data_IF_373747653831
#
_entry.id   IF_373747653831
#
_cell.length_a   1.000
_cell.length_b   1.000
_cell.length_c   1.000
_cell.angle_alpha   90.00
_cell.angle_beta   90.00
_cell.angle_gamma   90.00
#
_symmetry.space_group_name_H-M   'P 1'
#
loop_
_entity.id
_entity.type
_entity.pdbx_description
1 polymer ?
#
# COMPACT_ATOMS: atom_id res chain seq x y z
N UNK A 1 0.87 10.29 7.83
CA UNK A 1 1.10 8.92 8.12
C UNK A 1 1.93 8.50 6.94
N UNK A 2 3.42 7.74 7.11
CA UNK A 2 3.83 7.48 6.01
C UNK A 2 4.00 5.97 6.04
N UNK A 3 2.84 4.99 4.91
CA UNK A 3 2.78 3.69 4.94
C UNK A 3 4.17 3.60 3.83
N UNK A 4 5.22 2.28 3.87
CA UNK A 4 6.08 1.63 2.78
C UNK A 4 5.39 0.29 3.04
N UNK A 5 4.97 0.04 2.25
CA UNK A 5 3.84 -1.11 1.54
C UNK A 5 4.40 -2.39 1.70
N UNK A 6 4.42 -3.11 2.17
CA UNK A 6 5.44 -4.63 2.34
C UNK A 6 7.06 -4.09 2.91
N UNK A 7 6.94 -2.93 3.19
CA UNK A 7 8.71 -2.30 3.98
C UNK A 7 8.58 -2.56 5.42
N UNK A 8 9.11 -4.13 5.58
CA UNK A 8 9.59 -4.71 6.92
C UNK A 8 11.12 -4.00 7.35
N UNK A 9 11.68 -4.57 8.10
CA UNK A 9 13.43 -4.63 8.51
C UNK A 9 14.37 -4.77 7.71
N UNK A 10 14.16 -6.58 6.99
CA UNK A 10 15.27 -6.84 5.40
C UNK A 10 14.69 -5.58 4.51
N UNK A 11 13.81 -5.04 4.04
CA UNK A 11 13.98 -3.80 2.95
C UNK A 11 14.43 -2.65 3.74
N UNK A 12 14.30 -2.18 4.45
CA UNK A 12 15.30 -0.94 5.20
C UNK A 12 17.05 -0.98 5.00
N UNK A 13 17.30 -2.20 6.22
CA UNK A 13 18.61 -2.51 5.37
C UNK A 13 19.38 -2.47 4.12
N UNK A 14 18.51 -3.46 3.24
CA UNK A 14 19.20 -3.32 1.83
C UNK A 14 18.72 -2.02 1.33
N UNK A 15 18.16 -1.00 1.48
CA UNK A 15 18.04 0.18 0.60
C UNK A 15 19.31 0.84 1.32
N UNK A 16 19.58 0.79 2.81
CA UNK A 16 20.32 1.22 3.52
C UNK A 16 22.21 1.35 3.46
N UNK A 17 22.22 -0.25 2.77
CA UNK A 17 23.27 -0.74 2.18
C UNK A 17 23.44 -0.83 0.34
N UNK A 18 22.00 -0.39 -0.48
CA UNK A 18 22.20 0.04 -1.46
C UNK A 18 22.45 1.36 -1.82
N UNK A 19 22.37 2.17 -0.87
CA UNK A 19 22.96 3.91 -0.84
C UNK A 19 24.01 4.11 -0.72
N UNK A 20 24.56 3.23 0.40
CA UNK A 20 25.65 2.78 0.76
C UNK A 20 26.93 2.78 -0.68
N UNK A 21 26.71 1.76 -1.50
CA UNK A 21 27.27 1.42 -2.76
C UNK A 21 27.20 2.51 -3.49
N UNK A 22 26.00 2.87 -3.76
CA UNK A 22 25.97 3.95 -4.59
C UNK A 22 26.64 5.42 -4.22
N UNK A 23 27.15 5.46 -3.15
CA UNK A 23 27.83 6.61 -2.90
C UNK A 23 29.07 6.33 -3.06
N UNK A 24 29.80 5.17 -2.23
CA UNK A 24 31.34 4.57 -2.20
C UNK A 24 31.50 3.66 -3.09
N UNK A 25 30.96 3.36 -4.30
CA UNK A 25 31.02 2.68 -4.95
C UNK A 25 30.72 1.32 -5.05
N UNK A 26 31.54 -0.15 -5.83
CA UNK A 26 31.04 -1.91 -5.38
C UNK A 26 31.89 -1.87 -4.50
N UNK A 27 31.28 -2.60 -3.47
CA UNK A 27 32.24 -3.95 -2.24
C UNK A 27 33.39 -4.31 -2.88
N UNK A 28 34.31 -4.14 -2.19
CA UNK A 28 35.52 -4.40 -2.60
C UNK A 28 36.89 -4.81 -1.58
N UNK A 29 36.84 -5.52 -0.47
CA UNK A 29 37.59 -5.58 0.63
C UNK A 29 39.34 -5.68 0.33
N UNK A 30 39.31 -6.10 -0.93
CA UNK A 30 40.81 -6.03 -0.82
C UNK A 30 41.58 -4.60 -1.51
N UNK A 31 40.77 -3.95 -1.69
CA UNK A 31 40.91 -2.26 -1.76
C UNK A 31 40.67 -1.85 -1.18
N UNK A 32 40.06 -2.21 0.41
CA UNK A 32 39.58 -1.51 1.32
C UNK A 32 38.19 -1.20 1.20
N UNK A 33 37.55 -0.81 0.36
CA UNK A 33 36.21 -0.49 0.26
C UNK A 33 35.24 -1.70 1.26
N UNK A 34 34.53 -1.06 1.89
CA UNK A 34 33.45 -2.13 2.54
C UNK A 34 31.46 -1.37 2.59
N UNK A 35 30.87 -2.37 3.20
CA UNK A 35 29.37 -2.06 2.53
C UNK A 35 28.97 -0.39 3.22
N UNK A 36 29.66 0.22 4.50
CA UNK A 36 29.68 1.31 5.00
C UNK A 36 27.94 1.88 4.28
N UNK A 37 26.85 0.66 5.44
CA UNK A 37 25.67 1.48 4.57
C UNK A 37 25.01 2.62 4.99
N UNK A 38 24.06 3.56 4.78
CA UNK A 38 24.08 5.00 4.63
C UNK A 38 22.36 4.98 5.35
N UNK A 39 21.91 5.10 6.64
CA UNK A 39 20.98 5.26 7.16
C UNK A 39 20.09 6.12 6.00
N UNK A 40 18.89 6.11 5.97
CA UNK A 40 17.80 7.04 5.11
C UNK A 40 16.99 7.50 5.65
N UNK A 41 16.24 8.81 5.60
CA UNK A 41 16.24 9.86 6.89
C UNK A 41 15.14 9.20 7.50
N UNK A 42 13.70 8.84 7.68
CA UNK A 42 13.33 7.91 8.84
C UNK A 42 13.74 7.35 9.46
N UNK A 43 14.90 6.72 9.03
CA UNK A 43 15.61 5.39 10.28
C UNK A 43 16.16 6.43 11.21
N UNK A 44 16.59 8.18 11.07
CA UNK A 44 16.94 8.87 12.11
C UNK A 44 15.54 9.38 12.76
N UNK A 45 14.73 9.19 12.79
CA UNK A 45 14.18 9.32 13.99
C UNK A 45 13.86 8.92 15.19
N UNK A 46 13.53 9.97 16.06
CA UNK A 46 13.90 10.01 17.53
C UNK A 46 13.64 8.51 18.24
N UNK A 47 12.39 8.04 17.98
CA UNK A 47 11.62 6.97 18.46
C UNK A 47 11.54 5.63 17.21
N UNK A 48 11.51 4.35 18.05
CA UNK A 48 10.91 3.16 16.96
C UNK A 48 10.37 2.43 17.76
N UNK A 49 9.12 1.93 17.37
CA UNK A 49 8.36 0.75 17.62
C UNK A 49 8.21 -0.49 16.54
N UNK A 50 7.94 -1.40 17.19
CA UNK A 50 7.80 -2.86 16.21
C UNK A 50 6.50 -3.28 16.10
N UNK A 51 5.88 -3.48 15.31
CA UNK A 51 4.33 -3.36 14.90
C UNK A 51 4.12 -4.67 14.55
N UNK A 52 3.08 -5.82 15.36
CA UNK A 52 2.61 -7.14 14.76
C UNK A 52 1.38 -6.82 13.54
N UNK A 53 1.64 -7.47 12.50
CA UNK A 53 0.92 -7.16 11.38
C UNK A 53 -0.44 -7.93 11.17
N UNK A 54 -0.32 -9.33 11.65
CA UNK A 54 -1.79 -10.15 11.80
C UNK A 54 -3.25 -9.88 11.71
N UNK A 55 -4.18 -10.35 10.44
CA UNK A 55 -5.59 -9.96 10.93
C UNK A 55 -6.39 -11.23 11.22
N UNK A 56 -8.00 -11.04 11.40
CA UNK A 56 -8.68 -12.07 11.80
C UNK A 56 -8.34 -13.47 11.54
N UNK A 57 -7.83 -13.57 10.49
CA UNK A 57 -7.59 -15.20 9.89
C UNK A 57 -6.09 -15.47 9.68
N UNK A 58 -4.85 -14.46 9.48
CA UNK A 58 -4.30 -14.70 8.56
C UNK A 58 -2.65 -13.78 9.61
N UNK A 59 -2.14 -15.02 9.80
CA UNK A 59 -0.33 -14.33 10.12
C UNK A 59 0.09 -13.51 9.03
N UNK A 60 0.14 -13.80 7.68
CA UNK A 60 0.12 -12.89 6.45
C UNK A 60 -0.79 -12.55 6.14
N UNK A 61 -1.19 -11.12 6.93
CA UNK A 61 -2.51 -10.47 6.24
C UNK A 61 -2.31 -9.55 4.97
N UNK A 62 -3.47 -9.67 4.01
CA UNK A 62 -3.27 -8.29 3.02
C UNK A 62 -2.99 -6.69 3.52
N UNK A 63 -2.78 -6.29 2.73
CA UNK A 63 -2.70 -4.98 2.48
C UNK A 63 -4.28 -4.09 3.34
N UNK A 64 -5.66 -5.11 2.54
CA UNK A 64 -6.90 -3.84 3.41
C UNK A 64 -7.17 -4.27 4.73
N UNK A 65 -6.78 -5.59 5.24
CA UNK A 65 -6.72 -5.56 6.63
C UNK A 65 -6.13 -5.31 7.56
N UNK A 66 -4.67 -5.14 7.29
CA UNK A 66 -3.41 -4.31 7.44
C UNK A 66 -4.00 -2.46 7.78
N UNK A 67 -4.00 -2.24 6.70
CA UNK A 67 -4.58 -0.92 6.37
C UNK A 67 -5.91 -0.25 7.74
N UNK A 68 -6.99 -1.31 7.27
CA UNK A 68 -7.72 -1.43 8.38
C UNK A 68 -7.45 -1.28 9.79
N UNK A 69 -6.67 -2.12 10.33
CA UNK A 69 -6.15 -2.11 11.29
C UNK A 69 -5.69 -0.64 12.19
N UNK A 70 -4.72 -0.19 11.14
CA UNK A 70 -3.97 0.98 11.62
C UNK A 70 -5.01 2.76 11.19
N UNK A 71 -6.01 2.38 10.74
CA UNK A 71 -6.86 3.62 10.34
C UNK A 71 -8.36 3.41 11.07
N UNK A 72 -8.04 2.03 12.03
CA UNK A 72 -10.11 1.95 13.32
C UNK A 72 -9.45 1.62 14.32
N UNK A 73 -8.28 0.78 14.20
CA UNK A 73 -7.94 0.01 15.65
C UNK A 73 -8.65 -1.21 15.82
N UNK A 74 -9.55 -1.84 14.47
CA UNK A 74 -10.39 -3.00 14.68
C UNK A 74 -9.50 -3.84 13.57
N UNK A 75 -9.31 -5.33 14.20
CA UNK A 75 -9.20 -6.23 12.85
C UNK A 75 -10.18 -6.31 12.26
N UNK A 76 -9.81 -7.23 11.10
CA UNK A 76 -11.11 -7.64 9.99
C UNK A 76 -9.85 -9.12 9.29
N UNK A 77 -11.28 -9.38 8.25
CA UNK A 77 -10.55 -10.44 7.19
C UNK A 77 -10.04 -9.93 6.06
N UNK A 78 -9.08 -10.61 5.76
CA UNK A 78 -8.22 -10.10 4.42
C UNK A 78 -9.09 -9.92 3.30
N UNK A 79 -9.02 -8.81 2.51
CA UNK A 79 -9.89 -8.27 1.54
C UNK A 79 -10.93 -7.02 1.95
N UNK A 80 -11.47 -6.95 3.24
CA UNK A 80 -12.31 -6.40 3.58
C UNK A 80 -11.19 -5.50 4.27
N UNK A 81 -12.54 -3.64 3.70
CA UNK A 81 -12.02 -2.45 4.07
C UNK A 81 -12.85 -1.85 5.33
N UNK A 82 -12.66 -1.31 6.02
CA UNK A 82 -12.93 -1.06 7.56
C UNK A 82 -14.34 -1.33 7.34
N UNK A 83 -14.53 -2.78 7.59
CA UNK A 83 -15.88 -3.87 8.03
C UNK A 83 -15.55 -4.31 9.09
N UNK A 84 -16.49 -5.08 10.01
CA UNK A 84 -16.27 -6.30 10.75
C UNK A 84 -16.10 -7.58 10.02
N UNK A 85 -16.12 -8.42 10.23
CA UNK A 85 -15.66 -9.92 10.21
C UNK A 85 -17.16 -10.47 9.22
N UNK A 86 -17.88 -9.71 10.09
CA UNK A 86 -19.41 -9.97 9.47
C UNK A 86 -19.90 -9.36 7.94
N UNK A 87 -19.39 -8.36 7.78
CA UNK A 87 -19.31 -7.37 6.84
C UNK A 87 -20.58 -6.42 6.81
N UNK A 88 -21.22 -6.44 8.29
CA UNK A 88 -22.07 -5.86 8.11
C UNK A 88 -22.08 -4.47 9.08
N UNK A 89 -21.04 -4.48 9.63
CA UNK A 89 -21.27 -2.74 10.63
C UNK A 89 -19.49 -2.12 9.96
N UNK A 90 -19.25 -1.10 9.81
CA UNK A 90 -18.71 -0.26 8.86
C UNK A 90 -17.29 0.47 10.63
N UNK A 91 -16.45 0.36 10.27
CA UNK A 91 -15.83 0.90 11.36
C UNK A 91 -15.09 2.77 10.48
N UNK A 92 -15.81 3.36 11.80
CA UNK A 92 -14.92 5.14 11.43
C UNK A 92 -13.27 5.07 11.64
N UNK A 93 -13.00 5.60 10.98
CA UNK A 93 -11.65 5.88 10.20
C UNK A 93 -10.90 7.00 11.12
N UNK A 94 -9.52 7.12 11.46
CA UNK A 94 -9.02 8.20 12.14
C UNK A 94 -9.06 9.06 11.19
N UNK A 95 -9.09 8.86 9.75
CA UNK A 95 -9.06 10.35 8.90
C UNK A 95 -10.59 10.66 8.98
N UNK A 96 -11.85 9.89 9.24
CA UNK A 96 -12.71 10.38 9.30
C UNK A 96 -12.99 11.34 10.82
N UNK A 97 -12.70 10.70 12.04
CA UNK A 97 -12.53 11.12 13.22
C UNK A 97 -12.08 12.84 13.13
N UNK A 98 -10.71 12.54 12.86
CA UNK A 98 -9.84 13.86 12.28
C UNK A 98 -10.83 14.85 10.96
N UNK A 99 -11.26 14.77 10.41
CA UNK A 99 -12.04 15.66 9.58
C UNK A 99 -13.27 16.05 10.44
N UNK A 100 -14.50 14.76 10.82
CA UNK A 100 -15.59 15.55 11.55
C UNK A 100 -15.72 15.96 13.05
N UNK A 101 -14.35 15.68 13.63
CA UNK A 101 -14.57 16.13 15.07
C UNK A 101 -13.66 17.33 15.44
N UNK A 102 -12.32 17.55 14.33
CA UNK A 102 -11.57 18.98 14.43
C UNK A 102 -11.60 19.67 13.26
N UNK A 103 -12.41 19.55 12.04
CA UNK A 103 -12.52 20.25 10.73
C UNK A 103 -11.09 20.11 9.93
N UNK A 104 -10.45 18.85 10.50
CA UNK A 104 -8.86 19.17 9.84
C UNK A 104 -9.08 18.94 8.09
N UNK A 105 -7.98 19.42 7.31
CA UNK A 105 -7.92 18.89 6.04
C UNK A 105 -7.28 17.32 5.87
N UNK A 106 -7.85 17.08 5.03
CA UNK A 106 -7.28 15.17 4.81
C UNK A 106 -6.94 15.19 3.32
N UNK A 107 -5.73 14.19 3.49
CA UNK A 107 -4.89 14.35 2.29
C UNK A 107 -4.70 12.29 2.06
N UNK A 108 -4.87 12.01 1.07
CA UNK A 108 -4.75 10.72 0.58
C UNK A 108 -3.83 11.05 -0.31
N UNK A 109 -2.22 10.32 -0.42
CA UNK A 109 -1.32 9.87 -1.19
C UNK A 109 -0.36 8.87 -1.03
N UNK A 110 -0.88 8.29 -2.80
CA UNK A 110 0.19 6.94 -2.96
C UNK A 110 0.62 7.24 -4.32
N UNK A 111 1.70 5.68 -4.68
CA UNK A 111 2.52 5.85 -5.76
C UNK A 111 1.84 4.76 -6.12
N UNK A 112 0.50 4.48 -5.75
CA UNK A 112 -0.67 2.79 -6.38
C UNK A 112 -1.74 3.58 -6.97
N UNK A 113 -2.47 2.97 -7.59
CA UNK A 113 -4.17 3.50 -8.20
C UNK A 113 -4.48 3.97 -6.35
N UNK A 114 -5.33 4.89 -6.80
CA UNK A 114 -5.96 5.83 -5.55
C UNK A 114 -7.21 4.97 -4.90
N UNK A 115 -7.73 3.98 -5.21
CA UNK A 115 -8.62 2.97 -5.16
C UNK A 115 -8.00 1.50 -4.65
N UNK A 116 -6.76 1.46 -4.54
CA UNK A 116 -6.42 0.75 -3.98
C UNK A 116 -6.62 0.29 -2.63
N UNK A 117 -6.17 -0.69 -2.00
CA UNK A 117 -6.53 -1.27 -0.03
C UNK A 117 -6.01 -0.27 0.13
N UNK A 118 -4.85 0.14 0.18
CA UNK A 118 -3.62 0.89 1.55
C UNK A 118 -4.36 2.22 1.09
N UNK A 119 -4.61 3.14 0.94
CA UNK A 119 -5.29 3.99 0.47
C UNK A 119 -6.59 3.93 0.99
N UNK A 120 -7.32 3.01 0.39
CA UNK A 120 -8.85 2.80 0.83
C UNK A 120 -9.05 2.80 1.87
N UNK A 121 -8.72 2.03 2.59
CA UNK A 121 -8.32 2.16 4.17
C UNK A 121 -8.87 3.15 5.05
N UNK A 122 -8.41 4.29 4.40
CA UNK A 122 -8.94 5.69 5.51
C UNK A 122 -9.75 6.40 4.95
N UNK A 123 -10.67 5.98 3.86
CA UNK A 123 -11.92 6.78 3.42
C UNK A 123 -13.08 5.93 2.89
N UNK A 124 -13.02 4.50 2.77
CA UNK A 124 -14.11 3.55 2.07
C UNK A 124 -14.27 2.26 3.18
N UNK A 125 -15.51 1.92 3.25
CA UNK A 125 -15.75 0.67 3.74
C UNK A 125 -16.62 -0.23 3.05
N UNK A 126 -15.66 -1.39 2.63
CA UNK A 126 -16.55 -2.44 1.21
C UNK A 126 -16.56 -3.72 1.84
N UNK A 127 -17.17 -4.63 1.77
CA UNK A 127 -16.85 -6.24 1.87
C UNK A 127 -15.64 -6.99 1.52
N UNK A 128 -15.01 -5.70 0.35
CA UNK A 128 -13.98 -6.41 -0.28
C UNK A 128 -13.20 -5.13 -0.96
N UNK A 129 -11.86 -5.46 -1.41
CA UNK A 129 -11.08 -4.63 -1.77
C UNK A 129 -11.39 -4.41 -3.41
N UNK A 130 -11.74 -5.77 -3.99
CA UNK A 130 -12.52 -5.60 -5.35
C UNK A 130 -13.71 -4.69 -6.02
N UNK A 131 -14.05 -4.34 -4.76
CA UNK A 131 -15.31 -3.46 -4.94
C UNK A 131 -14.84 -1.63 -5.66
N UNK A 132 -14.10 -1.98 -6.58
CA UNK A 132 -13.38 -0.37 -6.66
C UNK A 132 -14.57 1.02 -6.79
N UNK A 133 -15.48 0.23 -7.69
CA UNK A 133 -15.97 1.34 -8.15
C UNK A 133 -17.13 2.05 -7.35
N UNK A 134 -17.34 1.09 -5.92
CA UNK A 134 -17.81 1.61 -4.69
C UNK A 134 -17.19 1.89 -3.64
N UNK A 135 -15.67 2.07 -4.39
CA UNK A 135 -14.50 2.55 -3.43
C UNK A 135 -14.41 4.10 -3.95
N UNK A 136 -14.28 4.43 -4.68
CA UNK A 136 -14.42 5.61 -5.84
C UNK A 136 -15.51 6.28 -5.55
N UNK A 137 -16.93 5.72 -5.18
CA UNK A 137 -18.05 6.65 -4.53
C UNK A 137 -17.87 7.09 -3.15
N UNK A 138 -17.02 6.41 -2.21
CA UNK A 138 -16.79 6.46 -1.00
C UNK A 138 -15.72 7.81 -0.87
N UNK A 139 -14.97 7.55 -1.90
CA UNK A 139 -13.77 8.83 -2.19
C UNK A 139 -14.58 10.10 -2.52
N UNK A 140 -16.25 10.44 -2.90
CA UNK A 140 -16.56 11.38 -3.10
C UNK A 140 -16.83 11.83 -2.02
N UNK A 141 -18.19 10.72 -1.73
CA UNK A 141 -18.40 10.60 -0.09
C UNK A 141 -18.12 11.62 0.94
N UNK A 142 -16.42 10.74 1.22
CA UNK A 142 -15.60 11.24 2.37
C UNK A 142 -15.49 12.80 2.28
N UNK A 143 -15.49 13.62 0.95
CA UNK A 143 -15.50 14.90 1.26
C UNK A 143 -13.97 15.73 1.59
N UNK A 144 -13.00 14.36 1.70
CA UNK A 144 -11.61 15.02 1.64
C UNK A 144 -10.99 15.70 0.86
N UNK A 145 -10.21 16.97 1.06
CA UNK A 145 -9.48 17.87 0.85
C UNK A 145 -8.63 17.04 -0.71
N UNK A 146 -8.13 15.98 -1.06
CA UNK A 146 -7.12 15.58 -1.40
C UNK A 146 -6.72 14.39 -2.34
N UNK A 147 -6.75 14.15 -3.38
CA UNK A 147 -6.58 12.84 -3.40
C UNK A 147 -5.31 12.62 -4.69
N UNK A 148 -4.06 12.10 -4.68
CA UNK A 148 -3.12 11.81 -5.16
C UNK A 148 -2.49 10.36 -5.39
N UNK A 149 -2.87 10.11 -6.57
CA UNK A 149 -1.74 9.00 -7.00
C UNK A 149 -2.25 8.05 -8.34
N UNK A 150 -1.55 7.16 -8.73
CA UNK A 150 -2.11 6.37 -10.04
C UNK A 150 -3.27 6.11 -10.46
N UNK A 151 -3.97 5.90 -11.44
CA UNK A 151 -5.65 5.85 -11.84
C UNK A 151 -5.94 5.41 -11.33
N UNK A 152 -7.75 5.57 -11.39
CA UNK A 152 -8.84 5.14 -11.14
C UNK A 152 -8.90 3.64 -11.20
N UNK A 153 -9.06 2.50 -10.57
CA UNK A 153 -9.10 1.50 -11.37
C UNK A 153 -10.53 0.96 -11.11
N UNK A 154 -11.64 1.69 -10.81
CA UNK A 154 -12.90 2.26 -11.11
C UNK A 154 -13.38 2.73 -12.28
N UNK A 155 -12.64 3.33 -12.64
CA UNK A 155 -12.71 4.07 -14.50
C UNK A 155 -12.47 3.49 -15.57
N UNK A 156 -12.27 2.31 -15.13
CA UNK A 156 -11.78 0.81 -15.98
C UNK A 156 -12.48 -0.40 -15.67
N UNK A 157 -13.25 -0.17 -14.57
CA UNK A 157 -14.45 -1.59 -13.86
C UNK A 157 -15.55 -1.76 -14.77
N UNK A 158 -16.04 -2.96 -14.58
CA UNK A 158 -17.09 -3.26 -15.18
C UNK A 158 -18.20 -2.69 -15.60
N UNK A 159 -18.35 -2.26 -13.84
CA UNK A 159 -19.28 -1.09 -13.78
C UNK A 159 -19.54 -0.07 -14.77
N UNK A 160 -18.49 0.30 -15.29
CA UNK A 160 -18.59 1.79 -16.34
C UNK A 160 -18.21 1.03 -17.61
N UNK A 161 -17.09 0.03 -18.10
CA UNK A 161 -16.94 -0.36 -19.25
C UNK A 161 -18.34 -1.26 -19.70
N UNK A 162 -19.12 -1.99 -19.15
CA UNK A 162 -20.05 -3.04 -19.50
C UNK A 162 -21.16 -2.60 -18.94
N UNK A 163 -21.07 -1.90 -17.85
CA UNK A 163 -22.99 -1.53 -17.01
C UNK A 163 -22.81 0.15 -17.79
N UNK A 164 -22.14 0.49 -18.16
CA UNK A 164 -22.33 2.10 -18.12
C UNK A 164 -22.22 2.91 -17.33
N UNK A 165 -22.23 2.64 -16.25
CA UNK A 165 -22.02 3.46 -14.77
C UNK A 165 -21.35 4.69 -15.29
N UNK A 166 -21.38 5.93 -14.95
CA UNK A 166 -20.32 6.94 -14.78
C UNK A 166 -18.82 6.79 -14.41
N UNK A 167 -18.26 7.22 -14.84
CA UNK A 167 -16.85 7.20 -13.82
C UNK A 167 -16.93 8.04 -13.22
N UNK A 168 -15.63 7.42 -11.98
CA UNK A 168 -15.82 8.26 -10.72
C UNK A 168 -14.84 9.51 -11.13
N UNK A 169 -13.90 9.57 -11.92
CA UNK A 169 -13.24 10.59 -12.53
C UNK A 169 -14.08 11.91 -12.77
N UNK A 170 -15.25 11.77 -13.62
CA UNK A 170 -16.32 12.49 -13.54
C UNK A 170 -17.50 13.22 -13.06
N UNK A 171 -17.84 11.77 -11.74
CA UNK A 171 -18.56 12.05 -10.81
C UNK A 171 -17.59 13.21 -10.14
N UNK A 172 -16.42 12.85 -9.62
CA UNK A 172 -15.92 13.90 -8.79
C UNK A 172 -15.84 15.12 -8.83
N UNK A 173 -15.77 15.58 -10.48
CA UNK A 173 -15.98 16.82 -11.20
C UNK A 173 -16.97 17.45 -10.76
N UNK A 174 -18.18 16.77 -10.88
CA UNK A 174 -19.53 17.20 -10.33
C UNK A 174 -19.91 17.46 -8.70
N UNK A 175 -19.53 16.51 -8.03
CA UNK A 175 -19.02 16.93 -6.82
C UNK A 175 -18.08 18.00 -6.43
N UNK A 176 -17.70 18.76 -7.29
CA UNK A 176 -16.75 19.96 -6.74
C UNK A 176 -14.98 19.57 -6.32
N UNK A 177 -14.82 18.45 -7.01
CA UNK A 177 -12.99 18.35 -7.28
C UNK A 177 -12.71 18.96 -8.58
N UNK A 178 -11.90 19.61 -8.67
CA UNK A 178 -10.45 19.67 -9.63
C UNK A 178 -10.28 18.51 -9.71
N UNK A 179 -10.39 17.57 -10.92
CA UNK A 179 -9.95 16.57 -11.55
C UNK A 179 -8.39 17.16 -12.52
N UNK A 180 -7.25 16.32 -12.08
CA UNK A 180 -5.83 16.47 -12.99
C UNK A 180 -5.10 15.02 -12.67
N UNK A 181 -5.64 14.79 -14.34
CA UNK A 181 -5.09 13.39 -15.06
C UNK A 181 -3.69 13.40 -15.44
N UNK A 182 -3.12 14.90 -16.20
CA UNK A 182 -1.91 14.68 -16.87
C UNK A 182 -0.90 15.99 -15.78
N UNK A 183 0.04 15.71 -15.91
CA UNK A 183 1.33 16.99 -15.15
C UNK A 183 1.04 17.60 -15.77
N UNK A 184 0.72 18.60 -16.93
CA UNK A 184 0.16 19.76 -16.52
C UNK A 184 -0.72 20.37 -16.02
N UNK A 185 -1.67 19.18 -16.20
CA UNK A 185 -2.74 19.73 -15.44
C UNK A 185 -2.58 20.01 -13.59
N UNK A 186 -2.05 18.70 -12.99
CA UNK A 186 -1.22 18.79 -11.81
C UNK A 186 -0.63 19.72 -11.30
N UNK A 187 0.55 20.34 -12.25
CA UNK A 187 1.52 21.28 -11.93
C UNK A 187 0.60 22.61 -12.28
N UNK A 188 -0.44 22.48 -12.47
CA UNK A 188 -1.59 24.36 -12.63
C UNK A 188 -2.26 24.10 -10.90
N UNK A 189 -2.16 23.28 -10.06
CA UNK A 189 -3.01 23.02 -9.09
C UNK A 189 -2.56 23.85 -8.37
N UNK A 190 -3.22 24.98 -7.28
CA UNK A 190 -2.78 25.38 -6.71
C UNK A 190 -3.42 24.88 -5.29
N UNK A 191 -3.23 26.29 -4.19
CA UNK A 191 -4.15 26.17 -2.83
C UNK A 191 -5.50 26.25 -3.34
N UNK A 192 -5.79 27.58 -3.88
CA UNK A 192 -7.47 27.60 -4.44
C UNK A 192 -7.60 26.86 -5.60
N UNK A 193 -7.31 25.30 -6.02
CA UNK A 193 -7.76 24.54 -6.38
C UNK A 193 -9.47 23.76 -5.67
N UNK A 194 -9.47 24.03 -4.42
CA UNK A 194 -10.28 23.98 -3.78
C UNK A 194 -10.19 22.27 -3.46
N UNK A 195 -10.77 21.09 -3.35
CA UNK A 195 -11.07 19.43 -3.23
C UNK A 195 -9.86 19.45 -4.98
N UNK A 196 -9.56 18.23 -4.99
CA UNK A 196 -8.56 17.94 -5.68
C UNK A 196 -8.57 16.01 -5.79
N UNK A 197 -8.79 15.66 -6.84
CA UNK A 197 -8.33 14.35 -7.31
C UNK A 197 -7.53 13.97 -8.59
N UNK A 198 -6.05 14.11 -8.38
CA UNK A 198 -5.05 14.05 -9.33
C UNK A 198 -4.34 12.58 -9.48
N UNK A 199 -5.14 12.21 -10.83
CA UNK A 199 -4.38 11.07 -11.05
C UNK A 199 -3.29 10.96 -12.60
N UNK A 200 -1.78 9.79 -12.38
CA UNK A 200 -0.95 9.69 -13.16
C UNK A 200 -1.50 8.21 -14.21
N UNK A 201 -1.99 8.41 -15.12
CA UNK A 201 -2.95 7.30 -15.95
C UNK A 201 -2.02 7.24 -16.42
N UNK A 202 -0.81 7.50 -16.52
CA UNK A 202 0.76 7.42 -17.66
C UNK A 202 1.56 6.35 -17.03
N UNK A 203 1.41 6.61 -15.38
CA UNK A 203 1.78 5.76 -14.54
C UNK A 203 2.43 4.61 -14.59
N UNK A 204 1.35 3.35 -15.99
CA UNK A 204 1.24 1.93 -16.20
C UNK A 204 2.32 2.05 -17.20
N UNK A 205 2.81 3.13 -18.34
CA UNK A 205 3.24 3.34 -19.38
C UNK A 205 4.68 3.69 -19.74
N UNK A 206 5.13 3.84 -18.33
CA UNK A 206 6.52 3.95 -17.88
C UNK A 206 7.17 2.72 -17.75
N UNK A 207 8.15 2.55 -18.68
CA UNK A 207 8.87 1.65 -18.95
C UNK A 207 10.01 1.07 -17.96
N UNK A 208 9.95 0.76 -16.54
CA UNK A 208 11.65 1.04 -16.13
C UNK A 208 11.61 -0.06 -15.55
N UNK A 209 11.59 -1.66 -16.32
CA UNK A 209 11.88 -2.67 -16.07
C UNK A 209 11.45 -3.68 -17.62
N UNK A 210 12.61 -3.10 -18.53
CA UNK A 210 12.48 -4.10 -19.99
C UNK A 210 13.40 -5.54 -19.46
N UNK A 211 12.65 -6.76 -19.65
CA UNK A 211 13.05 -8.33 -19.70
C UNK A 211 14.17 -8.44 -21.10
N UNK A 212 15.36 -8.93 -20.35
CA UNK A 212 15.78 -10.18 -21.27
C UNK A 212 14.85 -10.50 -21.94
N UNK A 213 15.19 -11.74 -23.11
CA UNK A 213 15.11 -12.55 -23.32
C UNK A 213 14.77 -13.98 -22.69
N UNK A 214 15.95 -14.03 -22.23
CA UNK A 214 16.00 -15.20 -21.12
C UNK A 214 15.02 -15.06 -19.65
N UNK A 215 15.04 -14.02 -19.68
CA UNK A 215 13.54 -13.46 -18.72
C UNK A 215 12.65 -13.60 -18.84
N UNK A 216 11.73 -12.96 -20.61
CA UNK A 216 10.99 -13.29 -21.13
C UNK A 216 10.60 -14.86 -21.14
N UNK A 217 11.69 -15.66 -21.54
CA UNK A 217 11.63 -17.03 -22.14
C UNK A 217 11.09 -17.79 -20.93
N UNK A 218 11.66 -17.50 -19.65
CA UNK A 218 11.18 -17.89 -18.03
C UNK A 218 9.92 -17.69 -18.06
N UNK A 219 9.86 -16.38 -18.22
CA UNK A 219 8.25 -15.92 -17.70
C UNK A 219 6.99 -17.20 -18.83
N UNK A 220 7.35 -16.87 -19.92
CA UNK A 220 6.58 -17.56 -21.01
C UNK A 220 6.00 -18.96 -20.60
N UNK A 221 7.35 -19.82 -19.76
CA UNK A 221 7.18 -20.77 -19.27
C UNK A 221 6.75 -21.22 -18.33
N UNK A 222 6.81 -20.46 -17.28
CA UNK A 222 5.86 -20.51 -16.21
C UNK A 222 4.52 -20.00 -16.79
N UNK A 223 4.06 -19.43 -17.29
CA UNK A 223 2.73 -18.52 -17.85
C UNK A 223 2.41 -20.08 -18.50
N UNK A 224 2.76 -20.93 -19.19
CA UNK A 224 2.50 -22.00 -19.61
C UNK A 224 1.90 -23.43 -18.48
N UNK A 225 2.97 -23.46 -17.33
CA UNK A 225 2.49 -23.67 -16.05
C UNK A 225 1.57 -23.53 -15.77
N UNK A 226 1.33 -22.43 -15.59
CA UNK A 226 0.40 -22.02 -14.99
C UNK A 226 -1.10 -22.26 -15.37
N UNK A 227 -1.01 -21.83 -16.78
CA UNK A 227 -2.44 -22.16 -17.66
C UNK A 227 -2.62 -23.65 -17.58
N UNK A 228 -1.49 -24.66 -17.23
CA UNK A 228 -2.01 -26.21 -17.47
C UNK A 228 -3.24 -26.73 -16.01
N UNK A 229 -4.47 -27.60 -16.73
CA UNK A 229 -5.39 -27.55 -15.51
C UNK A 229 -5.31 -28.34 -14.36
N UNK A 230 -3.74 -28.38 -14.01
CA UNK A 230 -3.77 -29.67 -12.65
C UNK A 230 -2.73 -28.00 -11.43
N UNK A 231 -4.42 -27.90 -10.66
CA UNK A 231 -4.33 -27.42 -9.39
C UNK A 231 -2.72 -27.89 -8.89
N UNK A 232 -1.76 -27.82 -8.39
CA UNK A 232 -1.15 -28.03 -7.48
C UNK A 232 -2.20 -28.36 -5.87
N UNK A 233 -2.48 -28.74 -5.40
CA UNK A 233 -2.81 -29.38 -4.09
C UNK A 233 -1.83 -28.96 -3.10
N UNK A 234 -1.71 -27.75 -2.05
CA UNK A 234 -1.09 -27.28 -1.49
C UNK A 234 -1.70 -28.01 -0.40
N UNK A 235 -0.42 -28.47 0.93
CA UNK A 235 -1.37 -28.72 1.99
C UNK A 235 -1.03 -27.71 3.09
N UNK A 236 -1.98 -27.98 4.20
CA UNK A 236 -3.09 -26.41 4.71
C UNK A 236 -1.49 -26.08 5.45
N UNK A 237 -0.60 -26.80 5.84
CA UNK A 237 0.59 -25.84 6.71
C UNK A 237 1.76 -25.27 5.54
N UNK A 238 1.51 -25.22 4.06
CA UNK A 238 2.37 -24.45 2.76
C UNK A 238 1.12 -23.97 2.99
N UNK A 239 -0.07 -24.05 2.66
CA UNK A 239 -1.01 -22.60 2.52
C UNK A 239 -0.79 -21.48 3.35
N UNK A 240 -1.04 -21.88 4.85
CA UNK A 240 -0.78 -21.20 5.99
C UNK A 240 0.90 -20.43 5.65
N UNK A 241 1.49 -21.15 5.46
CA UNK A 241 2.88 -20.31 5.17
C UNK A 241 3.33 -19.32 4.33
N UNK A 242 2.79 -20.02 2.85
CA UNK A 242 3.15 -19.34 1.74
C UNK A 242 1.75 -18.76 0.67
N UNK A 243 0.42 -18.74 1.21
CA UNK A 243 -0.65 -18.79 0.32
C UNK A 243 -0.73 -19.75 -1.18
N UNK A 244 -1.23 -19.17 -2.17
CA UNK A 244 -1.33 -19.99 -3.21
C UNK A 244 -0.06 -19.71 -3.67
N UNK A 245 0.42 -20.92 -4.51
CA UNK A 245 1.72 -21.27 -5.48
C UNK A 245 1.35 -20.76 -6.91
N UNK A 246 1.49 -20.05 -7.51
CA UNK A 246 1.25 -19.34 -8.87
C UNK A 246 2.59 -19.46 -10.10
N UNK A 247 2.89 -20.57 -10.56
CA UNK A 247 4.40 -20.56 -11.17
C UNK A 247 4.76 -19.31 -11.56
N UNK A 248 3.88 -18.03 -12.79
CA UNK A 248 3.89 -16.95 -13.32
C UNK A 248 4.14 -16.25 -12.02
N UNK A 249 3.34 -15.49 -11.43
CA UNK A 249 3.70 -14.50 -10.50
C UNK A 249 5.05 -15.12 -9.19
N UNK A 250 5.38 -16.31 -8.95
CA UNK A 250 6.77 -16.65 -8.75
C UNK A 250 8.03 -16.44 -9.72
N UNK A 251 7.83 -17.13 -10.69
CA UNK A 251 8.66 -16.49 -11.87
C UNK A 251 9.30 -14.75 -11.77
N UNK A 252 7.85 -14.34 -12.02
CA UNK A 252 8.14 -12.91 -12.32
C UNK A 252 8.59 -11.81 -10.98
N UNK A 253 8.24 -12.16 -9.84
CA UNK A 253 9.11 -12.03 -8.65
C UNK A 253 10.96 -12.31 -8.43
N UNK A 254 10.68 -13.80 -8.96
CA UNK A 254 12.30 -13.62 -8.85
C UNK A 254 12.99 -13.03 -10.23
N UNK A 255 12.55 -12.40 -11.43
CA UNK A 255 12.98 -11.87 -12.17
C UNK A 255 13.15 -10.35 -11.36
N UNK A 256 12.55 -9.90 -10.94
CA UNK A 256 12.36 -8.65 -10.06
C UNK A 256 13.60 -8.83 -8.76
N UNK A 257 13.30 -9.62 -8.32
CA UNK A 257 14.46 -10.11 -7.24
C UNK A 257 16.08 -10.23 -7.54
N UNK A 258 15.95 -10.56 -8.93
CA UNK A 258 17.58 -10.14 -9.80
C UNK A 258 17.48 -9.04 -10.15
N UNK A 259 17.00 -9.05 -10.51
CA UNK A 259 16.66 -7.05 -11.08
C UNK A 259 17.15 -6.15 -9.98
N UNK A 260 16.61 -6.33 -8.72
CA UNK A 260 17.12 -5.25 -8.18
C UNK A 260 18.34 -5.60 -6.93
N UNK A 261 19.11 -7.39 -7.17
CA UNK A 261 19.83 -7.68 -6.39
C UNK A 261 19.09 -7.89 -4.62
N UNK A 262 18.19 -8.07 -4.44
CA UNK A 262 17.71 -8.49 -3.50
C UNK A 262 16.41 -9.23 -3.15
N UNK A 263 16.57 -10.77 -2.74
CA UNK A 263 16.03 -11.99 -2.72
C UNK A 263 14.77 -11.87 -1.74
N UNK A 264 13.82 -12.59 -1.69
CA UNK A 264 12.57 -12.00 -0.65
C UNK A 264 12.57 -13.44 -0.29
N UNK A 265 12.34 -14.05 1.19
CA UNK A 265 12.30 -15.36 1.67
C UNK A 265 10.60 -16.01 1.85
N UNK A 266 9.91 -14.82 1.22
CA UNK A 266 8.35 -15.21 0.77
C UNK A 266 7.74 -14.80 -0.10
N UNK A 267 7.16 -14.58 -1.27
CA UNK A 267 6.51 -14.32 -2.44
C UNK A 267 5.06 -13.64 -2.17
N UNK A 268 4.52 -13.24 -0.46
CA UNK A 268 3.30 -12.96 -0.31
C UNK A 268 3.49 -12.33 0.85
N UNK A 269 2.66 -11.46 1.25
CA UNK A 269 2.67 -11.00 2.78
C UNK A 269 2.97 -11.46 3.72
N UNK A 270 3.85 -11.45 4.64
CA UNK A 270 4.81 -11.89 6.20
C UNK A 270 4.54 -11.63 6.76
N UNK A 271 4.14 -12.22 7.65
CA UNK A 271 3.88 -12.05 10.07
C UNK A 271 4.82 -11.49 10.20
N UNK A 272 6.14 -10.89 9.52
CA UNK A 272 6.80 -10.38 10.12
C UNK A 272 7.14 -9.21 10.92
N UNK A 273 6.78 -8.23 11.83
CA UNK A 273 6.79 -7.34 12.42
C UNK A 273 7.35 -6.08 11.43
N UNK A 274 6.69 -5.09 11.36
CA UNK A 274 7.25 -3.76 10.90
C UNK A 274 7.56 -2.66 11.71
N UNK A 275 8.78 -2.41 11.40
CA UNK A 275 9.23 -0.60 12.20
C UNK A 275 8.34 0.10 11.75
N UNK A 276 7.87 0.77 13.10
CA UNK A 276 7.74 2.20 13.14
C UNK A 276 8.51 3.40 13.70
N UNK A 277 8.67 3.98 12.81
CA UNK A 277 9.53 5.46 12.92
C UNK A 277 8.52 6.52 13.54
N UNK A 278 9.09 7.26 14.66
CA UNK A 278 7.87 8.66 15.41
C UNK A 278 8.68 9.96 14.88
N UNK A 279 8.64 10.96 14.90
CA UNK A 279 9.03 12.54 14.83
C UNK A 279 7.83 12.91 15.30
N UNK A 280 7.80 14.04 16.39
CA UNK A 280 6.81 15.06 16.96
C UNK A 280 6.27 14.56 18.54
N UNK A 281 5.01 15.49 18.38
CA UNK A 281 4.36 15.27 19.38
C UNK A 281 3.80 13.84 19.98
N UNK A 282 3.76 12.90 20.78
CA UNK A 282 3.47 12.04 21.34
C UNK A 282 4.60 10.89 20.86
N UNK A 283 5.38 11.17 19.84
CA UNK A 283 6.56 10.32 19.89
C UNK A 283 6.89 9.17 20.57
N UNK A 284 6.90 9.20 21.73
CA UNK A 284 7.35 8.41 23.09
C UNK A 284 5.91 7.10 23.18
N UNK A 285 4.88 7.69 22.29
CA UNK A 285 3.91 6.59 22.13
C UNK A 285 3.74 5.52 21.76
N UNK A 286 5.11 5.37 20.89
CA UNK A 286 5.37 4.88 19.66
C UNK A 286 6.57 3.91 19.86
N UNK A 287 7.60 4.03 21.23
CA UNK A 287 8.29 3.30 21.59
C UNK A 287 7.82 1.51 22.32
N UNK A 288 8.46 0.81 21.48
CA UNK A 288 8.25 -0.99 22.16
C UNK A 288 7.95 -1.51 21.23
N UNK A 289 7.01 -2.70 21.60
CA UNK A 289 6.40 -3.91 20.74
C UNK A 289 4.97 -3.98 21.01
N UNK A 290 4.18 -3.69 20.00
CA UNK A 290 2.35 -3.56 19.85
C UNK A 290 1.86 -4.64 18.93
N UNK A 291 0.81 -4.19 18.75
CA UNK A 291 -0.32 -4.88 18.08
C UNK A 291 -0.49 -3.66 16.50
N UNK A 292 -0.79 -4.14 15.51
CA UNK A 292 -1.09 -2.58 14.66
C UNK A 292 -2.11 -2.25 14.86
N UNK A 293 -3.44 -2.54 15.83
CA UNK A 293 -4.41 -1.82 15.80
C UNK A 293 -3.98 -0.98 17.12
N UNK A 294 -3.05 -0.46 17.89
CA UNK A 294 -2.65 0.19 18.82
C UNK A 294 -2.34 1.65 18.37
N UNK A 295 -1.52 1.67 16.96
CA UNK A 295 -1.40 2.95 16.39
C UNK A 295 -2.93 3.69 15.84
N UNK A 296 -3.45 3.20 15.88
CA UNK A 296 -5.13 3.93 16.05
C UNK A 296 -4.99 4.51 17.19
N UNK A 297 -4.98 4.02 18.41
CA UNK A 297 -5.20 3.94 19.54
C UNK A 297 -4.30 5.57 20.41
N UNK A 298 -2.72 5.10 19.82
CA UNK A 298 -1.79 6.11 19.85
C UNK A 298 -2.30 7.97 19.03
N UNK A 299 -2.71 7.36 18.00
CA UNK A 299 -3.23 8.57 17.24
C UNK A 299 -4.36 9.11 17.51
N UNK A 300 -4.89 8.22 18.03
CA UNK A 300 -6.30 9.28 18.54
C UNK A 300 -6.04 9.87 20.27
N UNK A 301 -4.85 8.95 20.73
CA UNK A 301 -4.62 10.19 22.26
C UNK A 301 -4.12 11.13 21.68
N UNK A 302 -3.08 11.27 20.90
CA UNK A 302 -2.28 12.25 19.94
C UNK A 302 -3.27 13.83 19.55
N UNK A 303 -4.44 13.10 18.92
CA UNK A 303 -5.11 14.28 18.49
C UNK A 303 -6.46 14.27 19.26
N UNK A 304 -6.36 13.70 20.39
CA UNK A 304 -7.58 13.62 21.20
C UNK A 304 -9.28 13.48 20.55
N UNK A 305 -9.16 13.00 19.52
CA UNK A 305 -10.64 12.36 18.76
C UNK A 305 -11.20 11.14 19.54
N UNK A 306 -12.45 11.29 20.00
CA UNK A 306 -13.39 10.25 20.42
C UNK A 306 -13.67 8.99 19.45
#
# INVERSE_FOLDING_TARGET
MFIGDGMSYPQVQATNYYKGVLENGKIDPANGNYPEPKNLLFTKFPVVGSVTTYDSTSLCPDSASTATSLSTGKKTLSSVINMDETKKVSYETITEKLKKQLGYKVGIVTSVNIDHATPAAYYSHVPSRGQYYNIGLDLIKSGFDYFAGGAFLSDSSKEVTEQGKEKITALAQKNGYTVADTKQEFNALTYNSGKVAASDIDAKNKPEMVLTDYELESLKNAYDLSMKSEKVTLNQEEYVLYGTYEPFSVTLTHVLNNKSGISFSSYSHTGLPVPLFAKGQGQELFNGYYDNTDVFNMLKAITKVK
#
